data_IF_911208390318
#
_entry.id   IF_911208390318
#
_cell.length_a   1.000
_cell.length_b   1.000
_cell.length_c   1.000
_cell.angle_alpha   90.00
_cell.angle_beta   90.00
_cell.angle_gamma   90.00
#
_symmetry.space_group_name_H-M   'P 1'
#
loop_
_entity.id
_entity.type
_entity.pdbx_description
1 polymer ?
#
# COMPACT_ATOMS: atom_id res chain seq x y z
N UNK A 1 7.41 -29.34 -7.84
CA UNK A 1 6.53 -28.70 -8.92
C UNK A 1 7.56 -28.41 -9.58
N UNK A 2 6.93 -28.26 -10.86
CA UNK A 2 7.91 -27.85 -12.23
C UNK A 2 7.21 -26.79 -12.98
N UNK A 3 7.91 -25.46 -12.51
CA UNK A 3 7.77 -24.32 -13.20
C UNK A 3 8.55 -23.95 -14.67
N UNK A 4 7.98 -23.71 -15.41
CA UNK A 4 9.00 -22.66 -16.73
C UNK A 4 9.03 -22.06 -16.60
N UNK A 5 10.61 -21.38 -16.38
CA UNK A 5 10.95 -19.93 -16.21
C UNK A 5 10.87 -19.68 -18.13
N UNK A 6 10.36 -17.97 -18.24
CA UNK A 6 10.60 -17.38 -19.65
C UNK A 6 12.44 -17.39 -19.36
N UNK A 7 13.17 -17.28 -20.74
CA UNK A 7 14.69 -16.76 -20.52
C UNK A 7 15.04 -15.34 -19.83
N UNK A 8 14.26 -14.92 -19.73
CA UNK A 8 14.53 -13.16 -19.06
C UNK A 8 14.17 -13.58 -17.62
N UNK A 9 13.64 -14.16 -16.89
CA UNK A 9 13.22 -14.74 -15.96
C UNK A 9 14.49 -15.54 -14.96
N UNK A 10 14.59 -16.40 -15.89
CA UNK A 10 15.54 -16.88 -15.40
C UNK A 10 17.27 -16.39 -15.75
N UNK A 11 17.49 -15.71 -16.30
CA UNK A 11 18.51 -14.54 -16.51
C UNK A 11 18.81 -13.46 -15.28
N UNK A 12 17.84 -13.15 -14.82
CA UNK A 12 17.41 -12.09 -13.98
C UNK A 12 17.80 -13.23 -12.26
N UNK A 13 17.09 -14.29 -12.39
CA UNK A 13 17.21 -14.75 -11.13
C UNK A 13 18.47 -15.20 -10.91
N UNK A 14 19.36 -15.98 -12.00
CA UNK A 14 20.94 -16.23 -11.69
C UNK A 14 21.35 -15.25 -11.52
N UNK A 15 20.89 -13.79 -11.97
CA UNK A 15 22.19 -12.60 -11.70
C UNK A 15 22.00 -12.22 -10.19
N UNK A 16 20.82 -12.37 -9.35
CA UNK A 16 20.20 -12.20 -7.62
C UNK A 16 20.79 -13.35 -7.20
N UNK A 17 21.01 -14.64 -8.02
CA UNK A 17 22.14 -15.16 -6.63
C UNK A 17 23.71 -15.58 -7.33
N UNK A 18 24.01 -14.76 -8.03
CA UNK A 18 25.49 -14.55 -8.71
C UNK A 18 25.89 -12.98 -7.52
N UNK A 19 24.64 -12.19 -6.99
CA UNK A 19 24.79 -11.13 -6.12
C UNK A 19 25.10 -11.72 -4.68
N UNK A 20 24.33 -12.95 -4.19
CA UNK A 20 24.23 -13.60 -3.20
C UNK A 20 23.35 -12.61 -2.14
N UNK A 21 22.46 -12.23 -3.65
CA UNK A 21 20.77 -12.24 -2.64
C UNK A 21 19.64 -13.62 -2.39
N UNK A 22 20.68 -14.34 -2.86
CA UNK A 22 19.62 -15.72 -2.68
C UNK A 22 20.54 -16.66 -2.75
N UNK A 23 20.64 -17.81 -2.10
CA UNK A 23 21.44 -18.97 -1.77
C UNK A 23 21.14 -20.08 -3.45
N UNK A 24 20.43 -20.21 -3.96
CA UNK A 24 19.27 -20.67 -5.04
C UNK A 24 18.21 -19.80 -6.08
N UNK A 25 17.99 -20.69 -7.27
CA UNK A 25 17.38 -19.81 -8.02
C UNK A 25 15.91 -20.19 -7.48
N UNK A 26 15.44 -21.37 -6.45
CA UNK A 26 14.65 -21.98 -6.20
C UNK A 26 14.07 -21.36 -5.04
N UNK A 27 14.88 -21.03 -4.12
CA UNK A 27 14.83 -20.38 -3.01
C UNK A 27 14.49 -18.62 -3.31
N UNK A 28 15.15 -18.31 -3.72
CA UNK A 28 14.59 -17.01 -4.54
C UNK A 28 13.22 -16.58 -5.19
N UNK A 29 12.69 -17.94 -5.81
CA UNK A 29 11.14 -17.87 -6.66
C UNK A 29 10.64 -18.40 -5.33
N UNK A 30 10.95 -18.97 -4.18
CA UNK A 30 9.82 -19.27 -3.38
C UNK A 30 9.89 -17.79 -2.32
N UNK A 31 10.61 -17.81 -1.77
CA UNK A 31 10.71 -16.05 -1.40
C UNK A 31 9.52 -15.15 -1.79
N UNK A 32 9.80 -15.09 -3.67
CA UNK A 32 9.12 -13.80 -4.42
C UNK A 32 7.27 -14.53 -4.30
N UNK A 33 7.36 -15.97 -4.43
CA UNK A 33 5.99 -16.41 -3.98
C UNK A 33 5.17 -16.13 -2.86
N UNK A 34 6.54 -16.19 -1.69
CA UNK A 34 5.55 -15.55 -0.47
C UNK A 34 5.36 -14.28 -0.46
N UNK A 35 6.26 -13.15 -1.03
CA UNK A 35 6.27 -12.18 -1.15
C UNK A 35 4.72 -11.75 -1.10
N UNK A 36 4.46 -12.20 -2.71
CA UNK A 36 2.64 -12.12 -2.98
C UNK A 36 1.68 -12.50 -2.39
N UNK A 37 2.00 -13.89 -1.65
CA UNK A 37 0.53 -14.61 -1.13
C UNK A 37 0.74 -13.23 0.45
N UNK A 38 1.45 -12.85 1.14
CA UNK A 38 1.83 -11.85 1.90
C UNK A 38 0.90 -10.49 1.60
N UNK A 39 1.60 -10.00 0.53
CA UNK A 39 0.92 -8.88 -0.42
C UNK A 39 -0.17 -8.71 -0.31
N UNK A 40 -0.77 -10.10 -0.91
CA UNK A 40 -2.42 -10.09 -1.51
C UNK A 40 -3.57 -10.45 0.12
N UNK A 41 -2.59 -11.20 1.26
CA UNK A 41 -3.26 -11.44 2.56
C UNK A 41 -3.87 -9.77 3.05
N UNK A 42 -2.64 -8.94 2.71
CA UNK A 42 -2.72 -7.92 3.22
C UNK A 42 -3.44 -6.72 2.72
N UNK A 43 -3.86 -6.97 1.72
CA UNK A 43 -4.30 -6.43 0.85
C UNK A 43 -6.11 -6.50 0.68
N UNK A 44 -6.33 -8.07 1.84
CA UNK A 44 -7.38 -8.33 1.77
C UNK A 44 -8.14 -7.70 3.19
N UNK A 45 -7.43 -7.23 3.63
CA UNK A 45 -7.36 -6.32 5.10
C UNK A 45 -7.86 -5.10 4.97
N UNK A 46 -7.13 -4.50 4.10
CA UNK A 46 -7.37 -3.21 3.28
C UNK A 46 -8.36 -2.64 2.79
N UNK A 47 -9.47 -3.01 2.94
CA UNK A 47 -11.08 -2.58 2.30
C UNK A 47 -11.31 -1.58 3.40
N UNK A 48 -10.81 -0.64 3.99
CA UNK A 48 -10.92 0.13 4.47
C UNK A 48 -12.70 0.20 5.31
N UNK A 49 -12.55 -1.02 5.44
CA UNK A 49 -14.37 -0.76 5.94
C UNK A 49 -14.47 -0.14 7.35
N UNK A 50 -12.97 -0.25 8.47
CA UNK A 50 -13.00 0.85 9.47
C UNK A 50 -13.89 2.38 9.10
N UNK A 51 -13.51 2.78 7.65
CA UNK A 51 -13.28 3.85 7.53
C UNK A 51 -15.39 4.26 7.26
N UNK A 52 -16.26 3.58 6.93
CA UNK A 52 -17.41 3.68 6.21
C UNK A 52 -18.12 3.92 7.34
N UNK A 53 -18.30 3.84 8.71
CA UNK A 53 -18.81 4.69 9.34
C UNK A 53 -18.56 6.47 9.43
N UNK A 54 -17.20 6.44 8.98
CA UNK A 54 -17.09 8.29 9.30
C UNK A 54 -17.08 8.83 8.18
N UNK A 55 -17.41 8.19 6.77
CA UNK A 55 -17.88 8.31 5.63
C UNK A 55 -19.51 9.17 5.78
N UNK A 56 -20.35 7.59 6.25
CA UNK A 56 -21.37 7.61 6.36
C UNK A 56 -22.08 9.37 7.37
N UNK A 57 -21.12 8.93 8.26
CA UNK A 57 -21.06 10.36 9.21
C UNK A 57 -20.82 11.77 8.31
N UNK A 58 -20.10 11.86 8.01
CA UNK A 58 -19.50 13.20 7.00
C UNK A 58 -21.21 13.03 5.57
N UNK A 59 -20.87 12.62 4.80
CA UNK A 59 -22.33 12.56 3.99
C UNK A 59 -23.87 12.66 4.74
N UNK A 60 -23.99 12.56 6.01
CA UNK A 60 -25.01 13.24 6.92
C UNK A 60 -25.33 14.68 7.33
N UNK A 61 -23.72 14.91 7.40
CA UNK A 61 -23.60 16.03 7.89
C UNK A 61 -23.19 16.97 6.35
N UNK A 62 -22.96 16.70 5.17
CA UNK A 62 -22.87 17.54 4.22
C UNK A 62 -24.36 17.25 3.90
N UNK A 63 -25.64 16.53 4.03
CA UNK A 63 -27.11 16.84 3.94
C UNK A 63 -27.45 17.78 5.02
N UNK A 64 -27.26 17.87 5.96
CA UNK A 64 -27.48 18.81 6.76
C UNK A 64 -26.77 20.30 6.88
N UNK A 65 -26.05 20.67 5.53
CA UNK A 65 -25.40 22.18 5.24
C UNK A 65 -24.02 22.23 6.15
N UNK A 66 -23.54 21.17 7.02
CA UNK A 66 -22.07 21.17 7.92
C UNK A 66 -21.20 21.59 7.09
N UNK A 67 -20.97 21.65 5.88
CA UNK A 67 -19.82 21.69 5.23
C UNK A 67 -19.36 23.70 5.53
N UNK A 68 -17.50 23.03 5.02
CA UNK A 68 -16.91 24.42 5.48
C UNK A 68 -16.33 24.46 3.85
N UNK A 69 -16.18 25.73 3.21
CA UNK A 69 -15.38 25.98 1.68
C UNK A 69 -14.17 25.25 2.05
N UNK A 70 -13.40 24.59 1.03
CA UNK A 70 -11.88 23.84 0.95
C UNK A 70 -10.91 24.54 1.04
N UNK A 71 -11.01 26.27 0.70
CA UNK A 71 -10.42 27.33 1.05
C UNK A 71 -10.01 27.98 2.54
N UNK A 72 -11.59 27.52 3.20
CA UNK A 72 -11.20 27.79 4.58
C UNK A 72 -10.45 26.58 5.39
N UNK A 73 -11.08 25.71 4.94
CA UNK A 73 -10.64 24.28 5.89
C UNK A 73 -8.53 24.20 5.34
N UNK A 74 -8.48 24.65 3.91
CA UNK A 74 -6.97 24.96 4.04
C UNK A 74 -6.09 25.42 4.76
N UNK A 75 -6.85 26.57 5.02
CA UNK A 75 -5.84 27.83 6.00
C UNK A 75 -5.73 27.74 7.17
N UNK A 76 -6.69 26.46 7.71
CA UNK A 76 -7.03 26.23 8.73
C UNK A 76 -6.00 25.40 9.45
N UNK A 77 -5.99 24.09 8.58
CA UNK A 77 -4.93 23.08 8.21
C UNK A 77 -3.44 23.72 8.33
N UNK A 78 -3.15 25.04 7.28
CA UNK A 78 -2.12 25.57 7.64
C UNK A 78 -1.73 26.25 8.64
N UNK A 79 -2.70 26.52 9.17
CA UNK A 79 -2.38 27.65 10.44
C UNK A 79 -1.71 26.35 11.85
N UNK A 80 -2.36 25.47 12.06
CA UNK A 80 -2.21 24.21 13.03
C UNK A 80 -1.02 23.84 12.52
N UNK A 81 -0.50 23.88 11.26
CA UNK A 81 0.89 23.30 11.06
C UNK A 81 1.90 24.04 11.40
N UNK A 82 1.63 25.48 11.27
CA UNK A 82 2.71 26.51 11.96
C UNK A 82 2.80 26.46 13.11
N UNK A 83 1.68 26.06 14.10
CA UNK A 83 2.02 26.31 15.56
C UNK A 83 2.76 24.95 15.53
N UNK A 84 2.52 23.52 15.50
CA UNK A 84 3.34 22.62 15.38
C UNK A 84 4.89 22.68 15.00
N UNK A 85 5.06 23.81 14.29
CA UNK A 85 7.26 24.22 14.08
C UNK A 85 7.40 25.08 14.68
N UNK A 86 6.77 25.75 15.44
CA UNK A 86 7.53 26.77 16.39
C UNK A 86 7.36 26.92 17.72
#
# INVERSE_FOLDING_TARGET
MTITLTPTQEAWLNACVARGEFNTIEDAVRAMIDAVIAAQAASDDDDMAWAKPFIDEADAAIARGEVVPAAVAKERVATLLAKLRS
#
